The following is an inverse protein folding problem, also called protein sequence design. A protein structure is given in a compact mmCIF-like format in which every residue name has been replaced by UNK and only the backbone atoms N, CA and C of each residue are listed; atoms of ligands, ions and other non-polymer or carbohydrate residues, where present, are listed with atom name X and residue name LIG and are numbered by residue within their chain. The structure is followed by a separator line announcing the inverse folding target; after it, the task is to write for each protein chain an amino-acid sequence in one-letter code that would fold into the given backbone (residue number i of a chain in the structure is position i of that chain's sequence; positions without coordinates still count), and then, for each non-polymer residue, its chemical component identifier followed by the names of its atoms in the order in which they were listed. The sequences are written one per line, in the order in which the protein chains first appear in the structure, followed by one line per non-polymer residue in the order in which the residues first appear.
data_IF_911781187048
#
_entry.id   IF_911781187048
#
_cell.length_a   1.000
_cell.length_b   1.000
_cell.length_c   1.000
_cell.angle_alpha   90.00
_cell.angle_beta   90.00
_cell.angle_gamma   90.00
#
_symmetry.space_group_name_H-M   'P 1'
#
loop_
_entity.id
_entity.type
_entity.pdbx_description
1 polymer ?
#
# COMPACT_ATOMS: atom_id res chain seq x y z
N UNK A 1 -5.25 -15.39 5.68
CA UNK A 1 -4.48 -14.77 5.10
C UNK A 1 -4.33 -14.45 4.05
N UNK A 2 -3.71 -13.41 2.90
CA UNK A 2 -3.66 -13.23 1.98
C UNK A 2 -2.09 -13.49 1.65
N UNK A 3 -2.13 -14.72 0.26
CA UNK A 3 -1.05 -14.51 0.56
C UNK A 3 0.05 -13.55 -0.26
N UNK A 4 1.19 -13.82 -0.29
CA UNK A 4 2.83 -12.80 -0.46
C UNK A 4 2.32 -12.12 -2.31
N UNK A 5 2.28 -13.56 -2.93
CA UNK A 5 1.82 -13.41 -4.49
C UNK A 5 0.79 -12.86 -5.03
N UNK A 6 -0.63 -13.16 -4.13
CA UNK A 6 -2.24 -12.50 -4.57
C UNK A 6 -1.56 -11.31 -3.84
N UNK A 7 -1.45 -10.38 -2.79
CA UNK A 7 -1.16 -9.37 -3.00
C UNK A 7 -0.28 -8.28 -4.11
N UNK A 8 0.87 -8.77 -4.50
CA UNK A 8 1.54 -8.73 -5.90
C UNK A 8 0.51 -8.79 -6.98
N UNK A 9 -0.03 -9.64 -7.47
CA UNK A 9 -1.31 -9.95 -8.16
C UNK A 9 -2.31 -8.53 -8.52
N UNK A 10 -2.57 -8.40 -6.76
CA UNK A 10 -3.68 -7.33 -6.59
C UNK A 10 -3.24 -5.99 -7.39
N UNK A 11 -1.82 -5.62 -6.62
CA UNK A 11 -0.96 -4.68 -6.49
C UNK A 11 -0.73 -4.13 -7.73
N UNK A 12 -0.91 -5.06 -9.27
CA UNK A 12 -0.55 -5.16 -10.05
C UNK A 12 -1.49 -4.57 -10.72
N UNK A 13 -2.82 -5.37 -10.58
CA UNK A 13 -3.83 -4.71 -11.19
C UNK A 13 -4.07 -3.72 -11.04
N UNK A 14 -4.52 -3.34 -10.05
CA UNK A 14 -4.40 -1.70 -9.41
C UNK A 14 -3.21 -1.11 -10.34
N UNK A 15 -2.16 -0.53 -10.46
CA UNK A 15 -1.30 0.09 -11.37
C UNK A 15 -1.91 -0.03 -13.13
N UNK A 16 -2.47 -1.37 -13.60
CA UNK A 16 -3.18 -1.28 -14.63
C UNK A 16 -4.63 -0.73 -14.77
N UNK A 17 -5.36 -0.47 -13.76
CA UNK A 17 -6.60 0.27 -13.53
C UNK A 17 -5.97 1.87 -13.53
N UNK A 18 -4.91 2.27 -12.61
CA UNK A 18 -4.69 3.19 -12.57
C UNK A 18 -4.18 3.88 -13.84
N UNK A 19 -3.25 3.61 -14.52
CA UNK A 19 -2.52 3.47 -15.93
C UNK A 19 -3.76 3.86 -16.46
N UNK A 20 -5.42 3.07 -16.63
CA UNK A 20 -6.27 3.28 -17.58
C UNK A 20 -7.13 4.57 -17.18
N UNK A 21 -7.22 4.82 -16.03
CA UNK A 21 -7.95 6.46 -15.39
C UNK A 21 -6.84 7.34 -16.17
N UNK A 22 -5.31 7.11 -15.75
CA UNK A 22 -4.28 8.60 -16.33
C UNK A 22 -5.01 8.57 -17.86
N UNK A 23 -4.63 7.57 -18.73
CA UNK A 23 -5.22 7.98 -19.87
C UNK A 23 -6.71 8.49 -20.67
N UNK A 24 -7.48 8.26 -19.47
CA UNK A 24 -8.77 9.00 -19.58
C UNK A 24 -9.00 10.18 -18.68
N UNK A 25 -7.74 10.40 -18.70
CA UNK A 25 -7.32 12.45 -18.02
C UNK A 25 -8.17 12.14 -16.31
N UNK A 26 -8.59 10.99 -15.95
CA UNK A 26 -8.81 10.93 -14.49
C UNK A 26 -7.98 11.05 -13.70
N UNK A 27 -7.25 11.97 -13.07
CA UNK A 27 -5.92 11.92 -12.84
C UNK A 27 -6.16 12.30 -11.07
N UNK A 28 -7.29 12.10 -10.39
CA UNK A 28 -7.53 11.96 -8.94
C UNK A 28 -7.82 10.44 -8.75
N UNK A 29 -8.54 10.15 -9.62
CA UNK A 29 -8.79 8.69 -9.37
C UNK A 29 -7.70 7.45 -9.91
N UNK A 30 -6.78 8.27 -10.69
CA UNK A 30 -6.04 7.65 -10.65
C UNK A 30 -4.53 7.21 -9.96
N UNK A 31 -4.79 8.69 -9.46
CA UNK A 31 -3.79 8.75 -7.92
C UNK A 31 -4.37 8.06 -6.58
N UNK A 32 -5.85 7.81 -6.67
CA UNK A 32 -6.35 7.03 -5.40
C UNK A 32 -6.16 5.57 -6.02
N UNK A 33 -6.04 5.01 -6.72
CA UNK A 33 -6.12 3.57 -7.32
C UNK A 33 -4.53 3.12 -7.10
N UNK A 34 -3.31 4.10 -7.34
CA UNK A 34 -2.26 4.41 -7.93
C UNK A 34 -1.60 3.78 -5.69
N UNK A 35 -2.21 4.95 -4.74
CA UNK A 35 -1.88 4.68 -3.10
C UNK A 35 -2.25 3.08 -2.67
N UNK A 36 -3.93 2.66 -3.43
CA UNK A 36 -3.46 1.45 -3.05
C UNK A 36 -2.92 0.37 -3.49
N UNK A 37 -2.11 0.53 -4.39
CA UNK A 37 -0.99 -0.81 -5.08
C UNK A 37 0.05 -0.54 -3.98
N UNK A 38 0.47 1.22 -3.57
CA UNK A 38 1.51 0.61 -2.77
C UNK A 38 1.47 0.14 -1.72
N UNK A 39 -0.13 0.34 -0.90
CA UNK A 39 0.20 -0.07 0.02
C UNK A 39 -0.29 -1.51 0.17
N UNK A 40 -0.99 -2.37 -0.88
CA UNK A 40 -0.44 -3.80 -0.85
C UNK A 40 0.63 -4.44 -1.16
N UNK A 41 1.83 -3.33 -1.41
CA UNK A 41 2.96 -3.74 -2.02
C UNK A 41 3.96 -3.66 -0.77
N UNK A 42 4.15 -2.92 0.04
CA UNK A 42 3.80 -2.42 1.21
C UNK A 42 3.76 -3.63 2.25
N UNK A 43 2.73 -4.15 2.17
CA UNK A 43 1.83 -5.40 2.76
C UNK A 43 2.40 -6.67 2.51
N UNK A 44 2.99 -6.37 1.11
CA UNK A 44 3.27 -8.14 0.79
C UNK A 44 4.74 -7.94 0.86
N UNK A 45 5.73 -6.66 1.10
CA UNK A 45 7.16 -6.40 2.23
C UNK A 45 7.29 -6.79 3.06
N UNK A 46 5.69 -6.49 4.36
CA UNK A 46 5.83 -6.59 5.59
C UNK A 46 6.19 -8.06 5.85
N UNK A 47 5.34 -9.03 5.06
CA UNK A 47 5.36 -10.63 5.21
C UNK A 47 6.88 -10.82 5.11
N UNK A 48 7.46 -10.73 3.94
CA UNK A 48 8.53 -10.96 3.85
C UNK A 48 9.87 -10.08 4.61
N UNK A 49 9.92 -9.33 5.52
CA UNK A 49 10.42 -8.75 6.98
C UNK A 49 9.87 -9.73 7.94
N UNK A 50 8.82 -9.99 8.13
CA UNK A 50 8.31 -10.67 9.10
C UNK A 50 8.40 -12.46 8.88
N UNK A 51 8.63 -12.48 7.71
CA UNK A 51 8.40 -14.56 7.66
C UNK A 51 7.21 -14.38 7.34
N UNK A 52 6.04 -14.12 7.63
CA UNK A 52 4.76 -14.76 7.28
C UNK A 52 4.40 -15.08 6.06
N UNK A 53 3.56 -16.29 5.87
CA UNK A 53 3.05 -16.67 5.12
C UNK A 53 1.89 -15.76 4.23
N UNK A 54 1.21 -14.94 4.76
CA UNK A 54 0.55 -14.08 4.24
C UNK A 54 0.34 -12.64 5.47
N UNK A 55 -0.16 -11.67 4.86
CA UNK A 55 -1.10 -11.05 5.46
C UNK A 55 -2.29 -11.05 5.90
N UNK A 56 -2.59 -10.92 7.30
CA UNK A 56 -3.81 -10.87 8.24
C UNK A 56 -5.17 -9.94 7.36
N UNK A 57 -6.63 -10.69 6.56
CA UNK A 57 -7.36 -10.49 6.48
C UNK A 57 -8.26 -10.16 6.32
N UNK A 58 -8.51 -10.89 7.94
CA UNK A 58 -10.13 -10.93 8.81
C UNK A 58 -10.07 -10.38 10.29
N UNK A 59 -10.57 -10.12 10.55
CA UNK A 59 -10.80 -9.47 12.03
C UNK A 59 -10.44 -9.98 13.37
N UNK A 60 -10.55 -11.43 12.91
CA UNK A 60 -10.00 -12.33 13.76
C UNK A 60 -8.38 -12.59 13.82
N UNK A 61 -7.92 -12.57 12.59
CA UNK A 61 -6.44 -12.59 12.26
C UNK A 61 -5.80 -11.27 13.00
N UNK A 62 -6.38 -10.20 12.61
CA UNK A 62 -6.11 -9.04 13.27
C UNK A 62 -5.86 -8.67 14.89
N UNK A 63 -6.72 -9.69 15.80
CA UNK A 63 -7.01 -9.42 17.14
C UNK A 63 -5.63 -9.72 17.58
N UNK A 64 -4.24 -10.50 17.45
CA UNK A 64 -3.31 -10.19 18.00
C UNK A 64 -2.24 -9.46 17.42
N UNK A 65 -2.67 -9.10 15.78
CA UNK A 65 -1.95 -8.01 14.88
C UNK A 65 -2.52 -6.60 14.46
N UNK A 66 -3.13 -6.25 16.12
CA UNK A 66 -3.89 -4.90 15.59
C UNK A 66 -3.08 -3.45 14.70
N UNK A 67 -1.57 -3.21 15.17
CA UNK A 67 -0.94 -2.36 14.61
C UNK A 67 -0.95 -2.75 13.29
N UNK A 68 -1.32 -3.98 12.53
CA UNK A 68 -1.52 -3.86 11.19
C UNK A 68 -2.63 -3.58 10.52
N UNK A 69 -3.26 -3.40 11.13
CA UNK A 69 -4.63 -3.28 10.68
C UNK A 69 -5.05 -1.52 10.30
N UNK A 70 -4.01 -1.05 10.14
CA UNK A 70 -3.65 0.54 9.42
C UNK A 70 -3.76 0.40 7.62
N UNK A 71 -3.75 1.63 7.01
CA UNK A 71 -3.95 2.03 5.75
C UNK A 71 -3.28 2.94 5.96
N UNK A 72 -2.73 3.50 6.54
CA UNK A 72 -1.01 4.71 6.50
C UNK A 72 0.13 3.99 5.94
N UNK A 73 0.11 4.38 5.06
CA UNK A 73 1.77 4.56 4.26
C UNK A 73 2.72 4.29 4.89
N UNK A 74 2.53 6.09 5.68
CA UNK A 74 4.26 5.78 6.65
C UNK A 74 4.22 5.13 7.73
N UNK A 75 3.24 4.35 8.54
CA UNK A 75 3.49 3.27 9.46
C UNK A 75 3.54 2.06 8.46
N UNK A 76 2.83 1.81 7.40
CA UNK A 76 3.50 0.29 6.56
C UNK A 76 4.92 0.55 6.00
N UNK A 77 5.36 1.53 6.11
CA UNK A 77 6.70 1.23 5.17
C UNK A 77 7.62 1.31 6.64
N UNK A 78 7.48 1.93 7.67
CA UNK A 78 8.24 1.41 8.84
C UNK A 78 8.21 0.32 9.10
N UNK A 79 6.86 -0.75 9.30
CA UNK A 79 6.31 -2.09 9.32
C UNK A 79 7.62 -2.49 8.27
N UNK A 80 7.85 -2.14 7.43
CA UNK A 80 8.00 -2.96 5.82
C UNK A 80 9.59 -3.10 5.86
N UNK A 81 10.17 -2.52 6.94
CA UNK A 81 11.88 -2.72 6.90
C UNK A 81 12.93 -2.39 5.81
N UNK A 82 12.19 -1.27 5.12
CA UNK A 82 13.10 -0.81 4.26
C UNK A 82 12.12 0.82 4.10
N UNK A 83 12.62 1.44 5.46
CA UNK A 83 11.81 3.13 5.28
C UNK A 83 13.03 3.71 4.89
N UNK A 84 14.56 3.30 5.78
CA UNK A 84 15.86 3.96 5.62
C UNK A 84 16.20 4.17 3.83
N UNK A 85 15.89 3.16 3.26
CA UNK A 85 16.28 2.29 1.78
C UNK A 85 14.90 3.52 1.02
N UNK A 86 13.63 3.79 1.49
CA UNK A 86 12.67 4.75 0.25
C UNK A 86 13.07 5.90 0.63
N UNK A 87 13.33 6.28 2.01
CA UNK A 87 13.77 7.92 2.39
C UNK A 87 14.71 8.66 1.80
N UNK A 88 15.82 7.35 1.58
CA UNK A 88 17.46 7.88 1.11
C UNK A 88 17.08 7.85 -0.49
N UNK A 89 16.72 6.96 -1.48
CA UNK A 89 16.60 7.21 -2.72
C UNK A 89 15.35 7.28 -3.45
N UNK A 90 14.04 7.91 -2.49
CA UNK A 90 13.10 8.07 -2.88
C UNK A 90 12.17 9.48 -2.12
N UNK A 91 12.91 10.24 -1.49
CA UNK A 91 12.67 10.85 -0.51
C UNK A 91 11.20 11.67 -1.06
N UNK A 92 11.58 12.64 -1.81
CA UNK A 92 11.13 13.26 -2.53
C UNK A 92 9.50 12.68 -3.15
N UNK A 93 9.33 11.53 -3.84
CA UNK A 93 8.73 10.61 -4.25
C UNK A 93 7.58 10.40 -3.36
N UNK A 94 8.26 9.72 -2.14
CA UNK A 94 8.27 9.48 -0.96
C UNK A 94 6.93 10.62 -0.31
N UNK A 95 7.55 11.76 -0.23
CA UNK A 95 6.38 12.60 0.51
C UNK A 95 5.21 13.11 -0.35
N UNK A 96 5.24 13.38 -1.59
CA UNK A 96 4.14 13.38 -2.21
C UNK A 96 2.82 12.13 -2.01
N UNK A 97 3.54 11.10 -1.89
CA UNK A 97 2.80 9.61 -1.69
C UNK A 97 2.24 9.46 -0.40
N UNK A 98 3.13 9.66 0.60
CA UNK A 98 2.84 9.48 2.05
C UNK A 98 1.42 10.44 2.61
N UNK A 99 1.24 11.55 1.88
CA UNK A 99 -0.29 11.89 2.44
C UNK A 99 -1.36 11.83 1.58
N UNK A 100 -1.18 10.38 1.17
CA UNK A 100 -2.25 9.60 0.25
C UNK A 100 -3.34 8.92 2.03
N UNK A 101 -4.40 9.25 1.63
CA UNK A 101 -5.04 8.45 2.85
C UNK A 101 -6.31 7.99 1.51
N UNK A 102 -6.99 7.22 2.38
CA UNK A 102 -7.89 6.27 1.83
C UNK A 102 -9.32 7.44 1.88
N UNK A 103 -9.49 8.38 2.90
CA UNK A 103 -10.12 9.21 3.38
C UNK A 103 -10.55 10.25 1.94
N UNK A 104 -9.55 10.07 1.32
CA UNK A 104 -9.36 11.10 0.22
C UNK A 104 -10.54 11.09 -1.02
N UNK A 105 -11.30 10.06 -1.03
CA UNK A 105 -12.47 9.61 -1.61
C UNK A 105 -13.22 11.27 -1.58
N UNK A 106 -13.32 11.73 -0.14
CA UNK A 106 -14.29 12.42 0.28
C UNK A 106 -14.11 13.75 0.30
N UNK A 107 -12.43 14.56 0.09
CA UNK A 107 -11.84 15.21 -0.29
C UNK A 107 -12.24 15.95 -1.45
N UNK A 108 -13.29 17.02 -2.05
CA UNK A 108 -13.88 17.76 -3.30
C UNK A 108 -13.06 18.94 -3.74
#
# INVERSE_FOLDING_TARGET
MITRTELKKIARARIKDAEVLWSAKRYDGAAYICGYALELGLKARICQTLKWSGYPSTNKEFANYRCFKTHDLDVLLHLSGIEEKIKTLFFRDWSNVANWNPEARYDR
#
